data_IF_308074246758
#
_entry.id   IF_308074246758
#
_cell.length_a   1.000
_cell.length_b   1.000
_cell.length_c   1.000
_cell.angle_alpha   90.00
_cell.angle_beta   90.00
_cell.angle_gamma   90.00
#
_symmetry.space_group_name_H-M   'P 1'
#
loop_
_entity.id
_entity.type
_entity.pdbx_description
1 polymer ?
#
# COMPACT_ATOMS: atom_id res chain seq x y z
N UNK A 1 -18.97 15.55 -15.89
CA UNK A 1 -17.80 16.35 -15.26
C UNK A 1 -17.54 15.08 -14.65
N UNK A 2 -16.48 14.05 -14.24
CA UNK A 2 -16.00 13.39 -13.53
C UNK A 2 -14.94 13.79 -12.30
N UNK A 3 -15.91 13.09 -11.25
CA UNK A 3 -14.72 13.54 -9.89
C UNK A 3 -13.78 12.68 -10.13
N UNK A 4 -12.72 13.63 -10.02
CA UNK A 4 -11.10 12.91 -9.92
C UNK A 4 -10.71 13.46 -8.47
N UNK A 5 -10.27 12.44 -7.32
CA UNK A 5 -9.14 12.94 -6.49
C UNK A 5 -7.98 13.17 -7.02
N UNK A 6 -7.51 13.98 -6.44
CA UNK A 6 -5.64 14.53 -6.37
C UNK A 6 -5.40 14.86 -5.66
N UNK A 7 -3.93 13.97 -4.96
CA UNK A 7 -3.14 14.58 -3.79
C UNK A 7 -1.34 14.35 -3.64
N UNK A 8 -1.05 14.98 -2.88
CA UNK A 8 0.54 14.51 -3.14
C UNK A 8 1.24 15.39 -1.43
N UNK A 9 2.18 14.27 -0.89
CA UNK A 9 2.71 14.78 0.30
C UNK A 9 4.25 14.42 -0.06
N UNK A 10 5.19 15.26 0.31
CA UNK A 10 6.59 15.42 0.19
C UNK A 10 7.20 14.57 1.79
N UNK A 11 7.90 13.26 0.88
CA UNK A 11 8.46 13.06 2.26
C UNK A 11 10.41 12.96 1.66
N UNK A 12 10.52 13.38 3.41
CA UNK A 12 12.52 13.63 2.96
C UNK A 12 12.78 12.29 3.06
N UNK A 13 12.96 11.14 2.54
CA UNK A 13 13.56 10.09 2.50
C UNK A 13 13.63 9.85 1.08
N UNK A 14 14.98 9.16 0.95
CA UNK A 14 15.62 8.53 -0.47
C UNK A 14 14.39 7.91 -1.40
N UNK A 15 14.42 7.74 -2.59
CA UNK A 15 13.53 7.17 -3.21
C UNK A 15 12.81 5.79 -3.37
N UNK A 16 14.54 5.28 -3.18
CA UNK A 16 14.18 3.57 -2.98
C UNK A 16 13.77 3.50 -1.29
N UNK A 17 13.65 4.01 -0.58
CA UNK A 17 13.12 4.20 1.02
C UNK A 17 11.72 4.42 0.94
N UNK A 18 11.35 4.94 0.16
CA UNK A 18 9.46 5.31 -0.01
C UNK A 18 9.34 4.18 -0.93
N UNK A 19 9.62 3.95 -2.17
CA UNK A 19 9.52 2.74 -2.93
C UNK A 19 9.45 1.32 -1.71
N UNK A 20 10.22 1.02 -1.33
CA UNK A 20 9.95 0.25 -0.40
C UNK A 20 8.59 -0.03 0.71
N UNK A 21 8.95 1.74 1.12
CA UNK A 21 7.69 1.69 2.12
C UNK A 21 6.23 1.85 1.38
N UNK A 22 5.98 1.38 0.14
CA UNK A 22 5.26 1.18 -0.60
C UNK A 22 4.77 -0.46 -0.43
N UNK A 23 5.80 -0.83 -1.41
CA UNK A 23 5.92 -2.25 -2.46
C UNK A 23 5.78 -3.68 -0.88
N UNK A 24 6.53 -2.83 0.18
CA UNK A 24 6.84 -4.33 0.83
C UNK A 24 5.66 -4.18 2.18
N UNK A 25 4.88 -5.23 2.32
CA UNK A 25 3.99 -5.32 3.08
C UNK A 25 4.39 -4.95 4.83
N UNK A 26 5.91 -5.59 5.13
CA UNK A 26 6.54 -5.09 6.31
C UNK A 26 6.87 -4.05 6.76
N UNK A 27 6.59 -3.17 6.28
CA UNK A 27 6.56 -1.35 6.13
C UNK A 27 5.04 -1.01 6.08
N UNK A 28 3.84 -1.24 4.88
CA UNK A 28 3.49 -1.27 4.49
C UNK A 28 1.84 -1.15 5.98
N UNK A 29 1.97 -2.37 6.58
CA UNK A 29 1.57 -2.57 7.73
C UNK A 29 1.26 -0.84 8.85
N UNK A 30 2.09 -0.64 8.96
CA UNK A 30 2.59 0.60 9.96
C UNK A 30 1.47 1.97 9.64
N UNK A 31 0.85 1.90 8.03
CA UNK A 31 -0.21 2.81 7.74
C UNK A 31 -1.41 2.66 7.05
N UNK A 32 -1.52 1.40 6.66
CA UNK A 32 -2.31 1.06 5.69
C UNK A 32 -3.14 0.02 5.47
N UNK A 33 -2.46 -1.03 5.28
CA UNK A 33 -2.80 -2.28 5.89
C UNK A 33 -2.67 -3.09 6.85
N UNK A 34 -3.60 -4.31 7.46
CA UNK A 34 -2.45 -4.87 8.44
C UNK A 34 -2.37 -6.31 8.22
N UNK A 35 -2.38 -6.86 6.72
CA UNK A 35 -1.95 -7.73 6.41
C UNK A 35 -2.00 -8.03 4.80
N UNK A 36 -1.00 -8.64 4.23
CA UNK A 36 -0.68 -9.20 2.75
C UNK A 36 -0.67 -10.00 2.55
N UNK A 37 -0.72 -10.56 1.48
CA UNK A 37 -0.91 -12.43 0.83
C UNK A 37 0.76 -12.38 0.37
N UNK A 38 1.54 -10.62 0.19
CA UNK A 38 2.58 -11.03 -0.29
C UNK A 38 3.44 -9.13 -0.73
N UNK A 39 5.02 -9.28 -1.32
CA UNK A 39 4.92 -7.61 -1.50
C UNK A 39 4.00 -7.67 -3.25
N UNK A 40 4.14 -6.27 -3.36
CA UNK A 40 3.50 -5.60 -4.49
C UNK A 40 4.43 -5.85 -5.58
N UNK A 41 4.56 -6.54 -6.88
CA UNK A 41 4.89 -6.80 -7.87
C UNK A 41 3.70 -6.80 -9.16
N UNK A 42 4.49 -6.60 -10.14
CA UNK A 42 4.26 -6.60 -11.48
C UNK A 42 3.50 -7.69 -11.99
N UNK A 43 2.51 -7.55 -12.33
CA UNK A 43 1.11 -8.62 -12.65
C UNK A 43 1.02 -9.79 -11.75
N UNK A 44 1.27 -9.57 -10.45
CA UNK A 44 0.92 -10.35 -9.52
C UNK A 44 -0.21 -9.49 -8.89
N UNK A 45 -1.39 -10.51 -8.16
CA UNK A 45 -2.65 -10.72 -7.68
C UNK A 45 -2.05 -10.68 -6.38
N UNK A 46 -3.13 -9.92 -5.46
CA UNK A 46 -2.43 -9.46 -3.78
C UNK A 46 -3.99 -9.53 -3.03
N UNK A 47 -3.72 -10.28 -2.10
CA UNK A 47 -4.70 -10.03 -0.88
C UNK A 47 -4.35 -9.65 0.05
N UNK A 48 -5.35 -8.05 0.67
CA UNK A 48 -5.23 -7.60 1.64
C UNK A 48 -6.01 -7.60 3.09
N UNK A 49 -5.54 -6.91 4.06
CA UNK A 49 -6.61 -6.88 4.95
C UNK A 49 -6.29 -5.80 5.54
N UNK A 50 -7.89 -5.08 5.96
CA UNK A 50 -7.46 -3.60 6.57
C UNK A 50 -7.60 -3.67 8.11
N UNK A 51 -7.13 -3.06 8.92
CA UNK A 51 -7.23 -2.65 9.88
C UNK A 51 -8.19 -2.49 10.84
N UNK A 52 -9.45 -1.96 10.15
CA UNK A 52 -10.77 -2.27 10.67
C UNK A 52 -11.73 -2.63 10.07
N UNK A 53 -11.32 -3.93 9.46
CA UNK A 53 -11.65 -5.03 8.20
C UNK A 53 -11.77 -6.17 9.05
N UNK A 54 -12.67 -7.34 9.21
CA UNK A 54 -12.11 -8.36 8.98
C UNK A 54 -12.55 -9.20 8.12
N UNK A 55 -12.68 -8.42 6.54
CA UNK A 55 -12.41 -9.48 5.41
C UNK A 55 -10.89 -9.02 4.87
N UNK A 56 -11.28 -9.92 3.78
CA UNK A 56 -10.06 -9.78 2.60
C UNK A 56 -10.21 -9.28 1.46
N UNK A 57 -9.98 -8.84 0.90
CA UNK A 57 -9.76 -8.15 -0.79
C UNK A 57 -8.81 -8.77 -1.86
N UNK A 58 -9.11 -8.65 -3.21
CA UNK A 58 -8.09 -9.18 -4.03
C UNK A 58 -7.30 -7.64 -4.51
#
# INVERSE_FOLDING_TARGET
MELIAKATIQIQKPIEEVFEAIVNPENMINYFISESSGRMETGKELIWKFPNSKMRFP
#
